data_IF_228562268290
#
_entry.id   IF_228562268290
#
_cell.length_a   1.000
_cell.length_b   1.000
_cell.length_c   1.000
_cell.angle_alpha   90.00
_cell.angle_beta   90.00
_cell.angle_gamma   90.00
#
_symmetry.space_group_name_H-M   'P 1'
#
loop_
_entity.id
_entity.type
_entity.pdbx_description
1 polymer ?
#
# COMPACT_ATOMS: atom_id res chain seq x y z
N UNK A 1 -7.33 26.05 13.18
CA UNK A 1 -7.69 24.37 12.32
C UNK A 1 -6.23 23.98 12.13
N UNK A 2 -6.15 23.08 13.31
CA UNK A 2 -4.46 22.44 12.62
C UNK A 2 -4.65 21.61 11.08
N UNK A 3 -3.99 22.31 10.19
CA UNK A 3 -3.57 21.55 9.00
C UNK A 3 -2.49 20.89 9.48
N UNK A 4 -2.92 19.08 9.53
CA UNK A 4 -2.10 18.36 10.00
C UNK A 4 -1.30 17.40 8.44
N UNK A 5 -0.23 18.00 8.68
CA UNK A 5 0.70 17.43 7.09
C UNK A 5 0.43 15.57 6.77
N UNK A 6 0.15 14.85 7.90
CA UNK A 6 0.49 13.80 8.10
C UNK A 6 -0.03 12.61 7.22
N UNK A 7 -1.14 13.15 6.63
CA UNK A 7 -1.66 12.48 5.43
C UNK A 7 -0.94 12.71 3.87
N UNK A 8 0.03 13.30 3.74
CA UNK A 8 0.78 13.31 2.53
C UNK A 8 1.97 12.67 2.70
N UNK A 9 2.73 12.07 3.92
CA UNK A 9 3.79 11.60 4.17
C UNK A 9 4.29 10.35 3.39
N UNK A 10 5.37 10.58 2.19
CA UNK A 10 5.59 9.44 1.35
C UNK A 10 5.57 8.27 1.92
N UNK A 11 6.17 8.07 3.08
CA UNK A 11 6.86 6.92 4.13
C UNK A 11 5.34 6.06 4.31
N UNK A 12 4.00 6.78 4.10
CA UNK A 12 2.75 5.95 4.78
C UNK A 12 2.41 5.28 3.44
N UNK A 13 2.79 5.58 2.03
CA UNK A 13 2.10 5.14 1.13
C UNK A 13 2.41 3.75 0.79
N UNK A 14 1.46 2.72 0.68
CA UNK A 14 2.22 1.25 0.40
C UNK A 14 2.83 1.24 -0.96
N UNK A 15 4.50 0.76 -1.20
CA UNK A 15 4.83 0.39 -2.31
C UNK A 15 4.58 -0.61 -2.65
N UNK A 16 3.42 -0.49 -3.65
CA UNK A 16 2.75 -1.42 -5.16
C UNK A 16 2.57 -0.76 -6.25
N UNK A 17 2.90 -1.78 -7.16
CA UNK A 17 2.49 -1.48 -8.09
C UNK A 17 0.66 -0.81 -8.58
N UNK A 18 0.90 0.16 -9.98
CA UNK A 18 -0.76 0.28 -10.02
C UNK A 18 -1.86 -0.92 -10.27
N UNK A 19 -0.88 -1.85 -10.94
CA UNK A 19 -2.21 -3.01 -11.09
C UNK A 19 -2.24 -3.54 -9.69
N UNK A 20 -1.40 -3.58 -8.48
CA UNK A 20 -1.70 -4.30 -7.63
C UNK A 20 -2.48 -3.51 -6.58
N UNK A 21 -2.67 -2.55 -6.57
CA UNK A 21 -4.09 -1.16 -6.32
C UNK A 21 -5.18 -2.01 -6.74
N UNK A 22 -5.25 -2.03 -7.81
CA UNK A 22 -6.41 -1.83 -8.47
C UNK A 22 -6.94 -3.62 -7.90
N UNK A 23 -5.97 -4.81 -8.09
CA UNK A 23 -6.12 -6.43 -7.24
C UNK A 23 -6.99 -5.75 -6.20
N UNK A 24 -6.15 -5.20 -5.40
CA UNK A 24 -6.34 -5.15 -3.95
C UNK A 24 -7.55 -4.69 -3.91
N UNK A 25 -8.07 -3.52 -4.65
CA UNK A 25 -9.19 -3.16 -4.47
C UNK A 25 -10.49 -3.80 -4.58
N UNK A 26 -9.96 -4.70 -5.77
CA UNK A 26 -11.38 -5.82 -6.00
C UNK A 26 -11.96 -6.75 -4.87
N UNK A 27 -10.23 -7.19 -4.55
CA UNK A 27 -10.35 -8.23 -2.98
C UNK A 27 -10.93 -7.33 -2.25
N UNK A 28 -10.68 -6.72 -2.02
CA UNK A 28 -11.41 -5.40 -0.62
C UNK A 28 -9.99 -5.53 0.62
N UNK A 29 -8.69 -5.74 -0.03
CA UNK A 29 -7.37 -5.83 1.03
C UNK A 29 -7.16 -4.51 1.00
N UNK A 30 -6.52 -3.68 1.96
CA UNK A 30 -6.42 -2.45 2.83
C UNK A 30 -4.72 -2.32 3.03
N UNK A 31 -3.91 -2.54 1.52
CA UNK A 31 -2.76 -2.50 1.40
C UNK A 31 -1.73 -1.53 2.21
N UNK A 32 -2.41 -1.06 3.72
CA UNK A 32 -1.63 -0.01 4.19
C UNK A 32 -1.26 -0.92 5.57
N UNK A 33 -1.89 -1.97 5.75
CA UNK A 33 -1.93 -3.41 6.75
C UNK A 33 -0.95 -4.44 6.29
N UNK A 34 -0.61 -5.17 4.93
CA UNK A 34 0.26 -5.87 4.07
C UNK A 34 1.19 -5.24 4.33
N UNK A 35 2.30 -6.19 4.42
CA UNK A 35 3.60 -6.28 4.68
C UNK A 35 4.01 -6.92 3.41
N UNK A 36 4.55 -5.60 2.61
CA UNK A 36 5.05 -6.40 1.69
C UNK A 36 6.56 -6.96 1.52
N UNK A 37 6.58 -8.22 0.97
CA UNK A 37 7.49 -9.11 0.71
C UNK A 37 8.79 -8.93 -0.17
N UNK A 38 8.44 -8.12 -1.47
CA UNK A 38 9.10 -7.96 -2.72
C UNK A 38 10.62 -6.91 -1.91
N UNK A 39 11.31 -6.92 -2.94
CA UNK A 39 12.69 -6.03 -3.30
C UNK A 39 12.40 -4.67 -2.20
N UNK A 40 12.91 -4.18 -1.36
CA UNK A 40 12.95 -3.09 -0.66
C UNK A 40 11.41 -2.60 0.21
N UNK A 41 10.53 -4.17 0.65
CA UNK A 41 9.37 -3.70 1.22
C UNK A 41 8.28 -3.52 0.02
N UNK A 42 8.52 -3.61 -0.94
CA UNK A 42 7.28 -4.03 -2.10
C UNK A 42 6.48 -4.92 -2.07
N UNK A 43 5.16 -4.55 -2.26
CA UNK A 43 4.47 -5.36 -2.16
C UNK A 43 3.86 -6.25 -3.37
N UNK A 44 3.98 -7.46 -2.84
CA UNK A 44 3.94 -8.50 -4.35
C UNK A 44 2.46 -8.89 -4.44
N UNK A 45 2.30 -9.65 -5.28
CA UNK A 45 0.56 -10.31 -5.83
C UNK A 45 0.60 -11.53 -4.63
N UNK A 46 1.28 -12.18 -4.22
CA UNK A 46 1.72 -12.92 -3.27
C UNK A 46 1.23 -12.08 -1.64
N UNK A 47 1.56 -11.36 -1.71
CA UNK A 47 0.96 -10.85 -0.49
C UNK A 47 0.04 -10.26 -0.05
N UNK A 48 -1.27 -10.56 -1.27
CA UNK A 48 -2.16 -9.77 -1.05
C UNK A 48 -3.75 -11.28 -1.48
N UNK A 49 -2.73 -12.35 -1.29
CA UNK A 49 -3.38 -13.55 -1.72
C UNK A 49 -3.70 -14.43 -0.52
#
# INVERSE_FOLDING_TARGET
>A
MRFDSSAVMPDQVPYATPALRLFARELGVDLTQVKGSGKGGRIVREDVQ
#
